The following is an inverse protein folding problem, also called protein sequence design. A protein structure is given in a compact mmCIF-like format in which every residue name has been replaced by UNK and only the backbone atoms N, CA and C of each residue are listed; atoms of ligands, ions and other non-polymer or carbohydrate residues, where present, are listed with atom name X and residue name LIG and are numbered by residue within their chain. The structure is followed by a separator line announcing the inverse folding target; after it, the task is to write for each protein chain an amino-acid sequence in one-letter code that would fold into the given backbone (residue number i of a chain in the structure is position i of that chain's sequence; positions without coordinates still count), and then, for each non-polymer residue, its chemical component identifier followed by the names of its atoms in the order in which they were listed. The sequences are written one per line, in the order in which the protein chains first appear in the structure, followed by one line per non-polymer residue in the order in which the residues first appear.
data_IF_538413025147
#
_entry.id   IF_538413025147
#
_cell.length_a   1.000
_cell.length_b   1.000
_cell.length_c   1.000
_cell.angle_alpha   90.00
_cell.angle_beta   90.00
_cell.angle_gamma   90.00
#
_symmetry.space_group_name_H-M   'P 1'
#
loop_
_entity.id
_entity.type
_entity.pdbx_description
1 polymer ?
#
# COMPACT_ATOMS: atom_id res chain seq x y z
N UNK A 1 11.98 11.59 1.07
CA UNK A 1 10.92 10.89 1.81
C UNK A 1 11.85 9.77 2.09
N UNK A 2 11.85 8.87 2.73
CA UNK A 2 12.09 7.90 3.43
C UNK A 2 10.35 7.17 3.84
N UNK A 3 10.51 5.87 3.35
CA UNK A 3 9.92 5.07 3.82
C UNK A 3 10.12 3.90 4.87
N UNK A 4 9.98 3.54 6.32
CA UNK A 4 10.10 2.66 6.84
C UNK A 4 9.19 1.72 7.56
N UNK A 5 9.50 0.63 7.84
CA UNK A 5 8.30 -0.56 7.92
C UNK A 5 8.53 -0.72 9.58
N UNK A 6 7.45 -0.75 10.21
CA UNK A 6 7.79 -0.65 11.45
C UNK A 6 6.95 -2.25 11.89
N UNK A 7 6.94 -2.89 11.04
CA UNK A 7 6.38 -4.28 11.23
C UNK A 7 4.83 -4.79 10.81
N UNK A 8 4.20 -6.38 10.52
CA UNK A 8 3.22 -6.40 10.52
C UNK A 8 2.69 -5.01 8.94
N UNK A 9 2.00 -4.21 9.14
CA UNK A 9 0.97 -3.61 7.80
C UNK A 9 1.36 -1.75 8.41
N UNK A 10 2.24 -1.61 9.45
CA UNK A 10 2.48 0.02 9.80
C UNK A 10 4.22 0.28 8.96
N UNK A 11 3.48 1.40 8.12
CA UNK A 11 4.75 1.75 7.84
C UNK A 11 4.50 3.74 8.18
N UNK A 12 6.16 4.21 8.52
CA UNK A 12 6.10 5.36 8.91
C UNK A 12 6.87 6.11 7.23
N UNK A 13 6.23 6.99 7.25
CA UNK A 13 6.72 7.47 5.86
C UNK A 13 7.30 9.21 6.16
N UNK A 14 8.03 9.28 6.03
CA UNK A 14 8.84 10.46 6.60
C UNK A 14 9.08 11.84 5.66
N UNK A 15 8.50 12.53 4.80
CA UNK A 15 8.17 13.98 4.31
C UNK A 15 9.09 15.05 4.86
N UNK A 16 9.52 16.39 4.30
CA UNK A 16 10.09 17.09 4.14
C UNK A 16 9.29 17.95 5.63
N UNK A 17 8.10 17.90 5.18
CA UNK A 17 7.03 18.70 6.07
C UNK A 17 6.78 17.99 6.83
N UNK A 18 6.24 16.77 7.26
CA UNK A 18 5.53 16.12 8.07
C UNK A 18 6.00 14.60 7.48
N UNK A 19 5.50 13.58 8.90
CA UNK A 19 5.55 12.34 8.78
C UNK A 19 4.08 11.70 9.40
N UNK A 20 3.92 10.73 7.94
CA UNK A 20 2.27 9.91 8.27
C UNK A 20 3.06 8.49 8.76
N UNK A 21 1.95 8.15 9.46
CA UNK A 21 1.57 6.83 9.67
C UNK A 21 0.52 6.45 9.00
N UNK A 22 0.70 5.43 8.67
CA UNK A 22 0.13 4.75 7.72
C UNK A 22 -0.04 2.61 8.10
N UNK A 23 -0.88 2.22 8.84
CA UNK A 23 -1.34 1.01 8.88
C UNK A 23 -2.74 0.37 8.36
N UNK A 24 -3.33 -0.60 8.62
CA UNK A 24 -4.79 -1.15 8.08
C UNK A 24 -5.73 -0.34 8.51
N UNK A 25 -6.44 0.22 7.29
CA UNK A 25 -7.29 0.78 8.12
C UNK A 25 -7.69 2.20 8.57
N UNK A 26 -6.36 2.79 8.44
CA UNK A 26 -5.51 4.18 9.11
C UNK A 26 -4.32 4.58 8.78
N UNK A 27 -4.86 6.25 8.31
CA UNK A 27 -3.23 6.90 8.25
C UNK A 27 -3.40 8.33 9.39
N UNK A 28 -1.95 8.46 9.38
CA UNK A 28 -2.16 9.48 10.87
C UNK A 28 -1.15 10.46 10.14
N UNK A 29 -0.81 11.74 10.46
CA UNK A 29 0.14 12.75 10.17
C UNK A 29 0.27 13.40 11.58
N UNK A 30 1.65 12.83 11.67
CA UNK A 30 2.06 12.70 13.37
C UNK A 30 1.90 13.58 14.21
N UNK A 31 2.25 15.02 13.49
CA UNK A 31 3.16 16.04 14.07
C UNK A 31 1.83 17.08 14.12
N UNK A 32 0.54 16.85 13.34
CA UNK A 32 -0.75 17.24 13.47
C UNK A 32 -1.76 16.30 14.63
N UNK A 33 -1.32 15.45 15.12
CA UNK A 33 -2.20 14.37 16.02
C UNK A 33 -3.58 14.10 14.86
N UNK A 34 -3.81 14.49 13.89
CA UNK A 34 -5.08 14.24 13.49
C UNK A 34 -4.59 12.26 12.43
N UNK A 35 -5.67 11.97 12.67
CA UNK A 35 -5.63 9.97 11.62
C UNK A 35 -6.98 10.28 10.99
N UNK A 36 -7.16 9.60 10.12
CA UNK A 36 -8.34 8.81 9.19
C UNK A 36 -8.58 7.90 9.37
N UNK A 37 -9.93 7.02 9.35
CA UNK A 37 -10.50 5.22 9.89
C UNK A 37 -11.43 5.47 8.82
N UNK A 38 -12.15 6.46 8.21
CA UNK A 38 -13.00 6.25 7.48
C UNK A 38 -12.53 6.92 5.73
N UNK A 39 -13.47 6.35 4.99
CA UNK A 39 -13.54 6.84 3.59
C UNK A 39 -13.74 8.04 3.05
N UNK A 40 -13.03 9.20 2.54
CA UNK A 40 -13.02 10.13 2.38
C UNK A 40 -11.80 10.75 1.71
N UNK A 41 -11.57 12.01 0.99
CA UNK A 41 -10.51 12.94 0.86
C UNK A 41 -10.25 13.98 1.85
N UNK A 42 -9.11 14.19 1.96
CA UNK A 42 -8.92 14.75 3.55
C UNK A 42 -7.09 14.99 2.92
N UNK A 43 -6.92 16.64 3.51
CA UNK A 43 -5.21 17.26 3.77
C UNK A 43 -4.84 17.60 4.97
N UNK A 44 -3.96 17.63 5.23
CA UNK A 44 -3.37 17.55 6.55
C UNK A 44 -1.54 17.94 5.91
N UNK A 45 -1.77 19.17 6.50
CA UNK A 45 0.11 20.15 6.40
C UNK A 45 0.18 19.86 4.97
N UNK A 46 -0.62 19.78 4.14
CA UNK A 46 -0.56 19.72 2.56
C UNK A 46 0.02 18.67 2.25
N UNK A 47 -0.43 17.45 2.72
CA UNK A 47 -0.27 15.84 2.06
C UNK A 47 -2.01 16.01 1.99
N UNK A 48 -2.09 15.11 0.65
CA UNK A 48 -3.21 14.64 -0.07
C UNK A 48 -3.39 13.60 0.67
N UNK A 49 -4.94 13.22 0.85
CA UNK A 49 -5.25 11.29 1.33
C UNK A 49 -6.07 11.29 0.61
N UNK A 50 -6.58 10.15 0.52
CA UNK A 50 -7.85 9.68 -0.23
C UNK A 50 -7.86 8.18 0.08
N UNK A 51 -8.80 7.96 0.80
CA UNK A 51 -9.27 6.77 1.35
C UNK A 51 -10.18 6.28 1.22
N UNK A 52 -10.38 4.71 0.53
CA UNK A 52 -11.19 4.09 -0.22
C UNK A 52 -11.75 2.85 0.32
N UNK A 53 -13.26 2.79 0.55
CA UNK A 53 -13.64 1.65 1.05
C UNK A 53 -13.33 0.26 -0.10
N UNK A 54 -12.48 -0.90 0.69
CA UNK A 54 -12.40 -1.99 0.48
C UNK A 54 -13.02 -3.25 1.06
N UNK A 55 -12.68 -4.19 0.98
CA UNK A 55 -13.19 -5.48 1.49
C UNK A 55 -12.36 -6.48 1.70
N UNK A 56 -12.32 -7.37 2.86
CA UNK A 56 -11.26 -8.41 3.35
C UNK A 56 -11.60 -9.73 2.66
N UNK A 57 -12.76 -10.16 2.41
CA UNK A 57 -12.99 -11.10 1.10
C UNK A 57 -13.70 -10.36 -0.07
N UNK A 58 -13.71 -11.67 -0.93
CA UNK A 58 -13.96 -12.00 -1.92
C UNK A 58 -16.10 -11.36 -2.07
N UNK A 59 -16.24 -9.91 -2.95
CA UNK A 59 -17.40 -10.31 -3.50
C UNK A 59 -17.43 -10.61 -4.30
N UNK A 60 -17.68 -12.23 -4.07
CA UNK A 60 -18.87 -12.99 -4.76
C UNK A 60 -20.38 -12.42 -5.05
N UNK A 61 -20.72 -11.96 -6.71
CA UNK A 61 -22.05 -11.48 -6.38
C UNK A 61 -23.90 -11.95 -5.83
N UNK A 62 -22.86 -13.06 -5.24
CA UNK A 62 -24.44 -13.87 -4.36
C UNK A 62 -24.21 -13.78 -2.51
N UNK A 63 -23.14 -13.38 -1.68
CA UNK A 63 -22.85 -13.22 -0.72
C UNK A 63 -23.03 -11.57 -0.42
N UNK A 64 -24.17 -11.47 0.25
CA UNK A 64 -24.89 -10.54 0.94
C UNK A 64 -24.09 -9.60 2.04
N UNK A 65 -24.23 -8.35 1.58
CA UNK A 65 -23.74 -7.07 2.06
C UNK A 65 -23.01 -7.56 3.09
N UNK A 66 -21.39 -7.20 2.74
CA UNK A 66 -20.61 -7.42 3.82
C UNK A 66 -21.06 -7.28 5.10
N UNK A 67 -20.80 -8.39 5.91
CA UNK A 67 -20.74 -8.26 6.95
C UNK A 67 -20.29 -7.32 8.06
N UNK A 68 -20.81 -6.88 9.05
CA UNK A 68 -19.76 -5.70 9.89
C UNK A 68 -18.33 -6.52 10.15
N UNK A 69 -17.35 -6.04 9.68
CA UNK A 69 -16.22 -6.98 10.22
C UNK A 69 -15.20 -7.01 8.89
N UNK A 70 -15.83 -7.23 7.39
CA UNK A 70 -15.10 -7.27 6.20
C UNK A 70 -14.61 -6.36 5.36
N UNK A 71 -14.67 -5.13 5.66
CA UNK A 71 -13.73 -3.70 5.70
C UNK A 71 -12.84 -3.72 5.53
N UNK A 72 -11.94 -3.07 4.68
CA UNK A 72 -10.44 -2.32 5.07
C UNK A 72 -10.67 -1.19 4.20
N UNK A 73 -9.46 -0.03 4.15
CA UNK A 73 -9.10 1.20 3.52
C UNK A 73 -8.10 1.53 2.85
N UNK A 74 -8.25 1.07 1.32
CA UNK A 74 -7.26 1.59 0.62
C UNK A 74 -7.11 3.30 0.58
N UNK A 75 -5.43 3.34 1.22
CA UNK A 75 -5.22 4.67 1.36
C UNK A 75 -4.25 4.96 0.54
N UNK A 76 -4.43 6.13 -0.51
CA UNK A 76 -3.47 6.36 -1.38
C UNK A 76 -3.09 7.99 -0.73
N UNK A 77 -2.15 8.45 -0.34
CA UNK A 77 -1.22 9.28 -0.44
C UNK A 77 -0.39 10.42 -0.93
N UNK A 78 -0.13 11.30 -0.63
CA UNK A 78 1.09 12.21 -1.45
C UNK A 78 2.06 12.85 -0.50
N UNK A 79 3.32 12.20 -0.65
CA UNK A 79 4.31 13.04 0.21
C UNK A 79 5.95 13.57 -0.41
N UNK A 80 6.16 14.60 -0.87
CA UNK A 80 7.11 15.15 -1.43
C UNK A 80 6.96 14.98 -2.71
N UNK A 81 6.10 14.66 -3.74
CA UNK A 81 5.52 14.46 -4.57
C UNK A 81 5.45 13.00 -5.25
N UNK A 82 5.90 12.38 -4.29
CA UNK A 82 5.66 11.04 -4.47
C UNK A 82 4.22 10.30 -3.82
N UNK A 83 3.57 9.33 -4.99
CA UNK A 83 2.59 8.81 -4.57
C UNK A 83 2.23 7.58 -4.07
N UNK A 84 2.15 7.52 -2.72
CA UNK A 84 1.95 5.95 -2.06
C UNK A 84 0.54 5.68 -1.99
N UNK A 85 0.70 4.73 -1.63
CA UNK A 85 -1.13 3.29 -1.86
C UNK A 85 -0.47 2.78 -1.12
N UNK A 86 -1.04 2.24 0.10
CA UNK A 86 -1.50 1.28 0.94
C UNK A 86 -3.15 1.14 1.10
N UNK A 87 -3.05 -0.75 0.38
CA UNK A 87 -4.00 -1.51 0.20
C UNK A 87 -4.59 -2.55 1.52
N UNK A 88 -3.98 -1.94 2.62
CA UNK A 88 -4.71 -2.65 3.91
C UNK A 88 -4.99 -4.27 3.83
N UNK A 89 -6.03 -4.46 4.11
CA UNK A 89 -6.27 -6.30 4.29
C UNK A 89 -6.91 -6.78 3.27
N UNK A 90 -6.80 -6.26 1.69
CA UNK A 90 -7.78 -6.11 0.40
C UNK A 90 -7.74 -7.69 0.51
N UNK A 91 -8.53 -8.65 0.30
CA UNK A 91 -9.57 -9.54 -0.15
C UNK A 91 -9.63 -10.19 -1.20
N UNK A 92 -9.94 -9.08 -2.50
CA UNK A 92 -9.85 -9.20 -3.83
C UNK A 92 -9.41 -8.56 -4.88
N UNK A 93 -9.82 -8.92 -6.02
CA UNK A 93 -9.28 -7.74 -7.35
C UNK A 93 -9.57 -6.58 -7.33
N UNK A 94 -9.11 -5.62 -7.69
CA UNK A 94 -9.88 -4.13 -7.65
C UNK A 94 -10.80 -3.89 -8.91
N UNK A 95 -11.76 -3.88 -8.96
CA UNK A 95 -12.73 -3.36 -9.72
C UNK A 95 -11.71 -1.64 -10.76
N UNK A 96 -12.22 -2.13 -11.94
CA UNK A 96 -11.90 -0.52 -12.56
C UNK A 96 -11.87 0.76 -12.67
N UNK A 97 -13.29 0.60 -11.34
CA UNK A 97 -13.71 2.17 -10.69
C UNK A 97 -12.78 2.50 -9.26
N UNK A 98 -12.79 1.27 -9.18
CA UNK A 98 -11.56 1.56 -7.67
C UNK A 98 -10.60 1.72 -8.14
N UNK A 99 -9.69 1.35 -9.25
CA UNK A 99 -7.99 1.52 -9.75
C UNK A 99 -8.10 2.82 -10.26
N UNK A 100 -9.21 3.40 -11.24
CA UNK A 100 -9.28 4.41 -11.76
C UNK A 100 -9.38 5.70 -10.55
N UNK A 101 -9.81 5.55 -9.86
CA UNK A 101 -9.84 6.29 -8.41
C UNK A 101 -8.39 6.28 -7.77
N UNK A 102 -8.31 5.35 -7.57
CA UNK A 102 -6.60 5.17 -7.07
C UNK A 102 -5.21 6.05 -7.96
N UNK A 103 -5.70 5.93 -9.15
CA UNK A 103 -4.64 6.50 -10.11
C UNK A 103 -3.17 6.08 -9.98
N UNK A 104 -2.80 7.01 -10.56
CA UNK A 104 -1.20 6.87 -10.74
C UNK A 104 -0.08 6.69 -9.28
N UNK A 105 0.90 5.09 -9.11
CA UNK A 105 1.16 4.98 -7.89
C UNK A 105 2.27 4.53 -8.05
N UNK A 106 3.74 5.69 -7.15
CA UNK A 106 4.98 5.28 -7.27
C UNK A 106 5.11 4.20 -6.58
N UNK A 107 4.51 4.04 -4.71
CA UNK A 107 5.05 3.50 -4.34
C UNK A 107 3.68 2.74 -3.50
N UNK A 108 3.53 0.94 -3.82
CA UNK A 108 2.65 0.15 -3.71
C UNK A 108 2.62 -0.31 -2.62
N UNK A 109 2.38 -0.14 -1.35
CA UNK A 109 2.69 -1.11 -0.28
C UNK A 109 1.27 -2.25 -0.40
N UNK A 110 1.35 -3.43 0.20
CA UNK A 110 0.36 -4.78 -0.27
C UNK A 110 0.90 -6.36 0.68
N UNK A 111 -0.02 -6.29 1.00
CA UNK A 111 -0.33 -7.76 2.40
C UNK A 111 -0.70 -8.91 1.11
N UNK A 112 0.47 -9.93 0.99
CA UNK A 112 -0.29 -11.31 0.26
C UNK A 112 0.48 -12.40 0.81
N UNK A 113 0.32 -13.53 0.04
CA UNK A 113 0.69 -14.70 0.46
C UNK A 113 -0.19 -15.94 1.18
N UNK A 114 0.40 -17.18 1.67
CA UNK A 114 -0.27 -18.19 2.11
C UNK A 114 -0.83 -17.13 3.65
N UNK A 115 -1.82 -18.01 4.01
CA UNK A 115 -2.72 -17.19 5.20
C UNK A 115 -2.68 -15.79 5.24
N UNK A 116 -3.18 -15.05 4.29
CA UNK A 116 -3.25 -13.59 4.03
C UNK A 116 -4.51 -13.47 3.25
N UNK A 117 -5.30 -12.13 2.95
CA UNK A 117 -6.95 -12.17 2.60
C UNK A 117 -6.46 -12.49 0.68
N UNK A 118 -5.27 -11.43 0.28
CA UNK A 118 -4.65 -11.79 -0.95
C UNK A 118 -3.31 -13.26 -1.12
N UNK A 119 -4.36 -13.97 -1.87
CA UNK A 119 -3.44 -14.90 -2.43
C UNK A 119 -2.19 -14.44 -3.46
N UNK A 120 -1.18 -14.63 -3.97
CA UNK A 120 -0.02 -14.71 -4.66
C UNK A 120 -0.93 -14.35 -6.29
N UNK A 121 -2.10 -14.65 -6.65
CA UNK A 121 -2.81 -14.89 -7.86
C UNK A 121 -3.37 -13.72 -8.02
N UNK A 122 -3.86 -13.52 -6.79
CA UNK A 122 -4.66 -11.75 -6.70
C UNK A 122 -3.87 -10.80 -6.75
N UNK A 123 -3.09 -11.00 -5.81
CA UNK A 123 -1.89 -9.94 -5.65
C UNK A 123 -0.71 -9.25 -7.00
N UNK A 124 -1.23 -10.63 -7.94
CA UNK A 124 0.03 -10.39 -9.45
C UNK A 124 -1.76 -9.42 -10.09
N UNK A 125 -2.54 -10.08 -10.14
CA UNK A 125 -3.53 -9.07 -10.28
C UNK A 125 -3.48 -7.48 -10.45
N UNK A 126 -3.83 -7.38 -8.88
CA UNK A 126 -4.02 -6.37 -8.28
C UNK A 126 -2.77 -5.44 -8.74
N UNK A 127 -1.66 -6.02 -8.51
CA UNK A 127 -0.09 -5.29 -8.80
C UNK A 127 -0.31 -4.71 -10.15
N UNK A 128 -0.65 -5.69 -11.25
CA UNK A 128 -0.69 -5.50 -12.83
C UNK A 128 -1.32 -4.12 -13.14
N UNK A 129 -3.09 -4.59 -12.65
CA UNK A 129 -3.90 -3.54 -12.75
C UNK A 129 -3.92 -1.73 -11.97
N UNK A 130 -3.09 -1.51 -11.04
CA UNK A 130 -2.13 -0.30 -10.39
C UNK A 130 -1.24 0.06 -11.19
N UNK A 131 -0.24 -1.03 -12.03
CA UNK A 131 1.23 -0.62 -12.34
C UNK A 131 2.03 -0.01 -11.89
N UNK A 132 2.14 -0.39 -10.34
CA UNK A 132 3.29 0.56 -9.74
C UNK A 132 4.76 0.21 -10.27
N UNK A 133 5.57 1.62 -10.26
CA UNK A 133 6.77 1.69 -10.11
C UNK A 133 7.67 0.94 -8.87
N UNK A 134 7.40 0.68 -7.67
CA UNK A 134 7.80 -0.13 -7.01
C UNK A 134 6.76 -0.44 -5.94
N UNK A 135 7.05 -1.87 -5.32
CA UNK A 135 6.20 -2.57 -4.39
C UNK A 135 7.27 -2.80 -3.10
N UNK A 136 6.54 -2.71 -1.84
CA UNK A 136 6.93 -2.86 -0.71
C UNK A 136 5.71 -4.55 0.02
N UNK A 137 6.18 -5.36 0.25
CA UNK A 137 5.92 -6.05 0.55
C UNK A 137 5.26 -5.79 2.03
N UNK A 138 3.96 -5.94 2.78
CA UNK A 138 3.80 -6.02 3.95
C UNK A 138 3.71 -7.26 4.73
N UNK A 139 3.22 -7.28 6.11
CA UNK A 139 2.89 -8.81 6.62
C UNK A 139 3.80 -9.64 7.46
N UNK A 140 3.50 -10.79 7.93
CA UNK A 140 4.39 -12.08 8.33
C UNK A 140 5.30 -12.45 7.14
N UNK A 141 4.47 -12.42 6.02
CA UNK A 141 4.83 -13.29 5.02
C UNK A 141 6.24 -12.80 4.42
N UNK A 142 5.98 -11.56 4.08
CA UNK A 142 6.67 -10.27 3.58
C UNK A 142 8.26 -10.90 4.04
N UNK A 143 8.92 -11.93 2.22
CA UNK A 143 10.42 -12.51 2.59
C UNK A 143 10.34 -12.30 1.02
N UNK A 144 11.92 -12.55 0.89
CA UNK A 144 12.52 -12.91 -0.67
C UNK A 144 12.12 -14.02 -1.25
N UNK A 145 11.59 -15.06 -0.72
CA UNK A 145 11.41 -16.51 -1.27
C UNK A 145 9.63 -15.53 -1.36
N UNK A 146 8.48 -15.02 -0.88
CA UNK A 146 7.39 -15.05 -1.13
C UNK A 146 7.18 -14.10 -2.53
N UNK A 147 8.47 -13.41 -2.35
CA UNK A 147 8.75 -12.04 -3.75
C UNK A 147 8.51 -12.76 -4.83
N UNK A 148 9.67 -13.96 -4.92
CA UNK A 148 10.41 -14.78 -5.90
C UNK A 148 8.79 -15.72 -6.59
N UNK A 149 8.32 -15.56 -5.62
CA UNK A 149 6.61 -16.43 -5.89
C UNK A 149 5.46 -15.61 -6.38
N UNK A 150 5.78 -14.39 -6.32
CA UNK A 150 5.27 -13.32 -7.46
C UNK A 150 5.61 -13.17 -8.35
N UNK A 151 6.65 -13.69 -8.97
CA UNK A 151 7.43 -13.31 -9.50
C UNK A 151 8.26 -11.93 -10.07
N UNK A 152 8.86 -11.64 -8.45
CA UNK A 152 9.42 -10.47 -8.75
C UNK A 152 11.21 -10.72 -8.77
N UNK A 153 11.71 -9.86 -9.92
CA UNK A 153 13.07 -10.06 -10.05
C UNK A 153 14.05 -9.43 -9.80
N UNK A 154 13.76 -8.20 -9.38
CA UNK A 154 14.49 -6.94 -8.81
C UNK A 154 14.14 -6.56 -7.52
N UNK A 155 14.55 -7.78 -6.84
CA UNK A 155 14.18 -7.43 -5.08
C UNK A 155 15.58 -6.91 -4.23
N UNK A 156 15.42 -5.61 -4.06
CA UNK A 156 15.96 -4.44 -3.27
C UNK A 156 15.92 -5.41 -1.59
N UNK A 157 17.23 -5.48 -0.55
CA UNK A 157 16.34 -5.52 0.83
C UNK A 157 17.43 -4.24 1.32
N UNK A 158 16.76 -3.69 2.45
CA UNK A 158 17.40 -2.61 2.71
C UNK A 158 16.18 -2.36 4.20
N UNK A 159 16.78 -1.34 5.28
CA UNK A 159 16.75 -1.39 6.54
C UNK A 159 15.56 -0.18 6.36
N UNK A 160 15.46 0.70 4.61
CA UNK A 160 14.51 1.64 5.02
C UNK A 160 14.33 1.77 2.96
N UNK A 161 13.26 2.54 2.80
CA UNK A 161 13.23 2.67 1.43
C UNK A 161 13.34 4.54 1.50
N UNK A 162 14.79 5.14 0.58
CA UNK A 162 14.69 6.65 0.61
C UNK A 162 14.88 7.31 -1.22
N UNK A 163 13.68 8.22 -1.54
CA UNK A 163 13.41 8.50 -2.19
C UNK A 163 13.84 9.77 -2.00
N UNK A 164 14.72 10.49 -3.09
CA UNK A 164 14.88 11.64 -3.05
C UNK A 164 13.94 12.67 -3.81
N UNK A 165 12.97 11.94 -5.03
CA UNK A 165 12.44 12.56 -6.05
C UNK A 165 11.47 11.32 -6.87
N UNK A 166 10.53 11.55 -7.81
CA UNK A 166 10.21 10.46 -8.59
C UNK A 166 11.22 9.77 -9.66
N UNK A 167 12.66 10.76 -10.13
CA UNK A 167 13.60 10.09 -10.97
C UNK A 167 14.75 8.68 -10.26
N UNK A 168 14.18 8.97 -8.85
CA UNK A 168 14.93 7.71 -8.26
C UNK A 168 14.21 6.40 -8.39
N UNK A 169 13.08 6.53 -8.95
CA UNK A 169 12.20 5.17 -9.31
C UNK A 169 12.48 5.04 -10.91
N UNK A 170 12.30 3.55 -11.22
CA UNK A 170 12.60 3.30 -12.57
C UNK A 170 10.79 3.78 -13.37
N UNK A 171 11.09 3.81 -14.60
CA UNK A 171 9.50 4.46 -15.35
C UNK A 171 9.91 2.86 -16.62
N UNK A 172 10.31 1.83 -16.69
CA UNK A 172 10.34 1.13 -17.76
C UNK A 172 10.25 -0.44 -16.97
N UNK A 173 10.49 -0.78 -15.75
CA UNK A 173 10.26 -1.99 -15.03
C UNK A 173 9.70 -1.26 -13.94
N UNK A 174 9.08 -2.48 -12.84
CA UNK A 174 9.07 -2.88 -11.54
C UNK A 174 9.99 -2.98 -10.71
N UNK A 175 10.26 -2.42 -9.42
CA UNK A 175 11.39 -2.89 -8.30
C UNK A 175 10.51 -3.64 -7.19
N UNK A 176 11.18 -4.15 -6.65
CA UNK A 176 10.50 -4.97 -5.31
C UNK A 176 11.39 -4.68 -3.89
N UNK A 177 11.07 -3.96 -2.77
CA UNK A 177 11.50 -3.27 -2.52
C UNK A 177 11.32 -3.90 -0.96
N UNK A 178 12.22 -5.02 -0.61
CA UNK A 178 11.83 -5.52 0.70
C UNK A 178 12.63 -4.94 1.96
N UNK A 179 11.79 -4.75 2.96
CA UNK A 179 12.36 -3.87 4.08
C UNK A 179 12.46 -4.49 5.26
N UNK A 180 14.04 -4.19 5.75
CA UNK A 180 14.27 -5.07 6.91
C UNK A 180 14.12 -4.15 8.56
N UNK A 181 12.94 -4.72 9.19
CA UNK A 181 13.15 -4.10 10.71
C UNK A 181 14.13 -4.57 11.53
N UNK A 182 14.59 -2.90 11.99
CA UNK A 182 16.14 -2.96 12.57
C UNK A 182 15.43 -2.97 14.17
#
# INVERSE_FOLDING_TARGET
MEIIWKGNSVFEVRGKKAVVAVDNGEIGVLESGKSFTWPGEYEVKEIPIIALSAWTKSKSKEETEGAKGDETLIIHFIVDGIRCCHLGELGHILPSDIVNKIGDVDVLMVEFGAGTNLDNKKAIEVIEAIEPRSVVPMGTNANAASLKELGAEDVIVQDKFVIKSQSDLPNDKRIYILLSNN
#
